data_IF_462587075349
#
_entry.id   IF_462587075349
#
_cell.length_a   1.000
_cell.length_b   1.000
_cell.length_c   1.000
_cell.angle_alpha   90.00
_cell.angle_beta   90.00
_cell.angle_gamma   90.00
#
_symmetry.space_group_name_H-M   'P 1'
#
loop_
_entity.id
_entity.type
_entity.pdbx_description
1 polymer ?
#
# COMPACT_ATOMS: atom_id res chain seq x y z
N UNK A 1 -12.72 10.83 0.65
CA UNK A 1 -12.62 11.23 2.21
C UNK A 1 -11.18 11.67 2.92
N UNK A 2 -10.62 10.08 3.53
CA UNK A 2 -8.99 10.34 3.89
C UNK A 2 -8.20 10.78 3.18
N UNK A 3 -8.18 10.75 1.63
CA UNK A 3 -7.52 11.38 1.27
C UNK A 3 -7.27 12.83 1.26
N UNK A 4 -8.87 13.65 0.85
CA UNK A 4 -8.86 15.06 0.73
C UNK A 4 -8.93 15.61 2.03
N UNK A 5 -8.63 14.83 3.36
CA UNK A 5 -8.72 15.47 4.83
C UNK A 5 -6.54 15.58 5.05
N UNK A 6 -6.01 14.68 4.34
CA UNK A 6 -4.81 14.55 4.10
C UNK A 6 -4.41 15.88 3.01
N UNK A 7 -5.07 16.00 1.62
CA UNK A 7 -4.70 17.22 1.48
C UNK A 7 -4.71 18.44 2.24
N UNK A 8 -6.03 18.81 3.00
CA UNK A 8 -6.01 19.46 3.93
C UNK A 8 -5.03 20.15 4.48
N UNK A 9 -4.48 18.83 4.90
CA UNK A 9 -3.36 19.14 6.24
C UNK A 9 -1.85 19.48 5.34
N UNK A 10 -1.67 18.59 4.54
CA UNK A 10 -0.58 19.21 3.43
C UNK A 10 -0.90 20.61 2.91
N UNK A 11 -1.78 21.00 2.44
CA UNK A 11 -2.13 22.09 1.92
C UNK A 11 -1.38 23.06 3.12
N UNK A 12 -2.14 23.00 4.09
CA UNK A 12 -1.86 24.18 5.32
C UNK A 12 -0.32 24.52 5.67
N UNK A 13 0.28 23.42 5.37
CA UNK A 13 1.69 23.29 6.34
C UNK A 13 2.58 24.02 4.64
N UNK A 14 1.98 23.65 4.09
CA UNK A 14 2.92 24.40 2.42
C UNK A 14 2.40 26.13 2.51
N UNK A 15 1.22 26.48 2.80
CA UNK A 15 0.92 27.90 3.25
C UNK A 15 2.12 28.33 3.96
N UNK A 16 2.43 27.83 5.09
CA UNK A 16 3.57 28.18 6.15
C UNK A 16 4.35 28.10 5.93
N UNK A 17 4.92 26.97 5.26
CA UNK A 17 6.70 26.87 4.37
C UNK A 17 6.73 28.41 3.75
N UNK A 18 5.43 28.21 2.75
CA UNK A 18 5.75 29.78 1.50
C UNK A 18 5.49 30.96 1.97
N UNK A 19 4.84 30.89 3.64
CA UNK A 19 4.83 32.18 4.19
C UNK A 19 3.67 32.89 3.63
N UNK A 20 2.71 32.59 3.39
CA UNK A 20 1.16 32.77 2.72
C UNK A 20 1.27 33.19 0.76
N UNK A 21 2.78 32.72 0.27
CA UNK A 21 3.09 33.33 -1.00
C UNK A 21 1.81 32.43 -1.69
N UNK A 22 0.65 32.61 -2.32
CA UNK A 22 -0.20 31.83 -2.56
C UNK A 22 0.51 31.25 -4.33
N UNK A 23 1.18 31.85 -5.22
CA UNK A 23 1.38 31.13 -6.11
C UNK A 23 2.52 30.46 -5.90
N UNK A 24 3.72 30.44 -5.24
CA UNK A 24 4.91 29.28 -4.84
C UNK A 24 3.27 28.12 -4.29
N UNK A 25 3.32 28.43 -3.06
CA UNK A 25 2.33 27.21 -2.56
C UNK A 25 1.64 26.28 -3.67
N UNK A 26 1.22 26.81 -4.75
CA UNK A 26 0.06 26.04 -5.50
C UNK A 26 1.08 25.47 -5.88
N UNK A 27 1.94 25.35 -6.55
CA UNK A 27 2.48 24.90 -7.17
C UNK A 27 3.46 23.96 -5.93
N UNK A 28 3.91 23.91 -5.38
CA UNK A 28 4.61 23.02 -4.61
C UNK A 28 3.62 22.26 -4.24
N UNK A 29 2.41 22.51 -3.68
CA UNK A 29 1.01 21.41 -3.11
C UNK A 29 0.91 20.73 -4.65
N UNK A 30 0.69 21.19 -5.77
CA UNK A 30 0.49 20.71 -7.18
C UNK A 30 1.44 19.17 -6.58
N UNK A 31 3.09 19.68 -6.83
CA UNK A 31 3.69 18.89 -7.02
C UNK A 31 3.85 17.77 -5.81
N UNK A 32 3.86 18.00 -4.53
CA UNK A 32 3.87 17.21 -3.63
C UNK A 32 2.45 16.30 -3.43
N UNK A 33 1.31 17.00 -3.77
CA UNK A 33 0.11 15.68 -3.80
C UNK A 33 0.10 14.82 -5.41
N UNK A 34 -0.04 15.34 -6.20
CA UNK A 34 0.16 14.90 -7.33
C UNK A 34 0.30 12.81 -7.46
N UNK A 35 1.39 13.03 -6.93
CA UNK A 35 2.15 11.26 -6.98
C UNK A 35 1.06 10.38 -5.96
N UNK A 36 0.68 11.02 -4.47
CA UNK A 36 -0.18 10.79 -4.09
C UNK A 36 -1.91 10.20 -4.15
N UNK A 37 -2.35 11.64 -4.98
CA UNK A 37 -3.76 11.68 -5.30
C UNK A 37 -3.77 10.77 -6.57
N UNK A 38 -2.41 10.78 -7.81
CA UNK A 38 -2.18 9.55 -8.41
C UNK A 38 -2.46 8.13 -8.20
N UNK A 39 -1.32 8.11 -7.30
CA UNK A 39 -1.38 6.66 -6.59
C UNK A 39 -2.54 6.29 -6.02
N UNK A 40 -3.80 6.95 -4.94
CA UNK A 40 -4.57 6.40 -4.53
C UNK A 40 -6.02 6.05 -5.49
N UNK A 41 -6.44 6.94 -6.01
CA UNK A 41 -7.05 6.80 -7.37
C UNK A 41 -6.90 5.76 -8.14
N UNK A 42 -5.02 4.85 -8.45
CA UNK A 42 -5.37 3.70 -8.56
C UNK A 42 -5.21 2.53 -7.90
N UNK A 43 -4.97 2.91 -6.62
CA UNK A 43 -5.60 1.90 -5.75
C UNK A 43 -6.95 1.48 -4.95
N UNK A 44 -7.50 2.69 -5.67
CA UNK A 44 -9.42 2.69 -5.19
C UNK A 44 -9.86 1.58 -6.93
N UNK A 45 -9.20 2.31 -8.05
CA UNK A 45 -9.74 0.99 -9.10
C UNK A 45 -9.01 -0.37 -9.03
N UNK A 46 -7.70 -0.34 -8.22
CA UNK A 46 -7.55 -2.06 -8.39
C UNK A 46 -8.08 -2.54 -7.32
N UNK A 47 -8.42 -1.66 -6.39
CA UNK A 47 -9.59 -2.71 -4.85
C UNK A 47 -10.60 -2.83 -5.63
N UNK A 48 -11.17 -2.52 -6.52
CA UNK A 48 -12.59 -2.44 -7.20
C UNK A 48 -12.40 -3.98 -8.36
N UNK A 49 -11.61 -3.96 -8.71
CA UNK A 49 -11.58 -5.15 -9.92
C UNK A 49 -11.16 -6.54 -8.94
N UNK A 50 -10.37 -6.27 -7.73
CA UNK A 50 -9.89 -7.39 -6.66
C UNK A 50 -11.00 -7.76 -5.84
N UNK A 51 -11.83 -6.89 -5.12
CA UNK A 51 -13.64 -7.34 -5.03
C UNK A 51 -14.49 -7.69 -5.72
N UNK A 52 -14.50 -7.59 -7.43
CA UNK A 52 -15.29 -7.93 -8.23
C UNK A 52 -14.69 -9.34 -8.48
N UNK A 53 -13.40 -9.54 -8.82
CA UNK A 53 -13.07 -10.76 -9.76
C UNK A 53 -12.26 -11.98 -8.95
N UNK A 54 -11.97 -11.62 -7.25
CA UNK A 54 -11.28 -12.00 -6.69
C UNK A 54 -11.24 -12.75 -4.93
N UNK A 55 -12.95 -12.52 -4.98
CA UNK A 55 -13.37 -12.72 -3.59
C UNK A 55 -13.28 -13.92 -3.49
N UNK A 56 -13.71 -14.71 -4.63
CA UNK A 56 -13.79 -16.46 -4.82
C UNK A 56 -12.54 -17.56 -4.93
N UNK A 57 -11.91 -16.48 -5.45
CA UNK A 57 -10.29 -16.93 -5.97
C UNK A 57 -9.53 -17.76 -4.72
N UNK A 58 -9.37 -18.60 -5.18
CA UNK A 58 -8.70 -19.78 -4.49
C UNK A 58 -7.43 -19.42 -3.81
N UNK A 59 -6.38 -18.77 -4.64
CA UNK A 59 -5.21 -18.27 -5.26
C UNK A 59 -5.28 -17.00 -3.85
N UNK A 60 -5.92 -15.74 -4.30
CA UNK A 60 -6.56 -14.68 -3.57
C UNK A 60 -6.65 -15.17 -1.95
N UNK A 61 -7.54 -15.97 -1.61
CA UNK A 61 -8.23 -16.35 0.04
C UNK A 61 -6.87 -17.30 0.15
N UNK A 62 -6.36 -17.66 -0.45
CA UNK A 62 -4.68 -18.06 0.61
C UNK A 62 -3.77 -17.76 0.67
N UNK A 63 -3.23 -16.60 -0.56
CA UNK A 63 -2.74 -14.91 -0.39
C UNK A 63 -3.46 -14.32 0.85
N UNK A 64 -4.71 -14.01 1.26
CA UNK A 64 -5.03 -13.16 2.22
C UNK A 64 -4.75 -13.69 3.73
N UNK A 65 -5.32 -15.03 3.74
CA UNK A 65 -4.82 -15.83 5.27
C UNK A 65 -2.97 -15.95 4.80
N UNK A 66 -2.25 -15.70 4.48
CA UNK A 66 -0.78 -15.82 4.44
C UNK A 66 -0.70 -14.30 4.96
N UNK A 67 -0.90 -13.26 4.41
CA UNK A 67 -0.79 -11.81 4.49
C UNK A 67 -0.94 -11.37 6.36
N UNK A 68 -2.48 -12.73 7.01
CA UNK A 68 -3.11 -12.26 8.39
C UNK A 68 -2.03 -12.75 8.96
N UNK A 69 -1.26 -13.96 9.00
CA UNK A 69 -0.34 -14.61 9.34
C UNK A 69 0.53 -14.03 9.27
N UNK A 70 1.33 -13.13 8.84
CA UNK A 70 2.45 -12.50 8.69
C UNK A 70 2.12 -11.07 9.40
N UNK A 71 1.11 -10.33 9.26
CA UNK A 71 0.75 -9.35 10.48
C UNK A 71 0.95 -9.60 11.84
N UNK A 72 0.20 -10.89 11.71
CA UNK A 72 0.26 -11.56 13.13
C UNK A 72 1.84 -11.56 13.80
N UNK A 73 2.81 -12.13 12.67
CA UNK A 73 4.15 -12.84 13.43
C UNK A 73 4.91 -11.84 13.25
N UNK A 74 4.70 -10.47 12.46
CA UNK A 74 5.74 -9.70 12.23
C UNK A 74 5.58 -8.13 12.59
N UNK A 75 5.70 -7.31 13.14
CA UNK A 75 5.42 -5.95 13.88
C UNK A 75 5.90 -4.57 12.29
N UNK A 76 6.54 -5.17 11.52
CA UNK A 76 7.39 -4.42 10.46
C UNK A 76 6.73 -4.87 9.32
N UNK A 77 6.01 -6.17 8.41
CA UNK A 77 4.94 -6.47 7.77
C UNK A 77 3.57 -5.67 7.79
N UNK A 78 3.14 -5.18 6.73
CA UNK A 78 1.83 -4.60 6.52
C UNK A 78 1.71 -4.97 5.25
N UNK A 79 0.28 -5.43 5.18
CA UNK A 79 -0.37 -5.93 3.87
C UNK A 79 -0.21 -4.22 2.86
N UNK A 80 -0.90 -4.68 1.97
CA UNK A 80 -1.47 -3.60 0.96
C UNK A 80 -2.64 -2.46 1.74
N UNK A 81 -3.69 -3.38 1.90
CA UNK A 81 -4.89 -2.72 2.48
C UNK A 81 -3.96 -2.26 4.15
N UNK A 82 -3.15 -2.80 4.80
CA UNK A 82 -3.07 -2.15 5.96
C UNK A 82 -1.71 -0.92 5.87
N UNK A 83 -1.13 -0.79 5.12
CA UNK A 83 -0.41 0.71 4.35
C UNK A 83 -1.33 1.66 3.81
N UNK A 84 -2.32 1.22 3.38
CA UNK A 84 -3.37 2.63 2.91
C UNK A 84 -4.49 3.12 4.14
N UNK A 85 -4.85 1.99 4.63
CA UNK A 85 -5.38 2.40 5.28
C UNK A 85 -5.35 2.84 7.10
N UNK A 86 -3.94 2.08 7.29
CA UNK A 86 -3.49 2.32 9.15
C UNK A 86 -2.12 2.95 9.26
N UNK A 87 -1.35 3.12 8.08
CA UNK A 87 -0.27 3.86 7.79
C UNK A 87 -0.32 4.91 7.48
N UNK A 88 -1.12 6.18 8.26
CA UNK A 88 -0.72 7.68 7.80
C UNK A 88 0.04 8.04 7.38
N UNK A 89 1.71 7.80 7.75
CA UNK A 89 2.71 8.10 7.79
C UNK A 89 3.50 7.28 6.26
N UNK A 90 3.03 6.64 5.74
CA UNK A 90 3.51 6.76 4.50
C UNK A 90 2.41 6.91 3.30
N UNK A 91 3.12 7.84 2.70
CA UNK A 91 2.72 8.21 0.88
C UNK A 91 2.11 7.03 0.53
N UNK A 92 0.75 7.49 -0.48
CA UNK A 92 -0.28 6.38 -1.13
C UNK A 92 0.94 6.13 -2.09
N UNK A 93 1.84 7.04 -2.94
CA UNK A 93 2.79 6.51 -3.75
C UNK A 93 3.93 5.41 -3.40
N UNK A 94 4.16 5.44 -2.09
CA UNK A 94 4.95 4.25 -1.48
C UNK A 94 4.51 3.10 -1.14
N UNK A 95 3.30 3.21 -0.21
CA UNK A 95 2.61 2.23 -0.36
C UNK A 95 1.84 1.35 -1.46
N UNK A 96 1.46 2.37 -2.46
CA UNK A 96 1.12 1.27 -4.04
C UNK A 96 1.99 0.34 -4.10
N UNK A 97 3.28 1.05 -4.28
CA UNK A 97 4.71 0.46 -5.03
C UNK A 97 4.78 -0.43 -3.94
N UNK A 98 4.80 -0.60 -2.87
CA UNK A 98 5.61 -1.88 -1.82
C UNK A 98 4.55 -2.70 -1.97
N UNK A 99 3.08 -2.64 -2.01
CA UNK A 99 2.10 -3.05 -1.92
C UNK A 99 2.13 -4.27 -3.34
N UNK A 100 2.28 -3.49 -4.45
CA UNK A 100 2.65 -4.14 -5.33
C UNK A 100 3.47 -5.36 -5.30
N UNK A 101 4.27 -4.79 -5.32
CA UNK A 101 5.60 -5.69 -4.95
C UNK A 101 5.25 -7.05 -4.09
N UNK A 102 4.55 -6.59 -2.93
CA UNK A 102 4.14 -7.50 -2.37
C UNK A 102 3.00 -8.42 -2.33
N UNK A 103 2.31 -7.98 -2.97
CA UNK A 103 1.23 -8.89 -4.19
C UNK A 103 1.87 -10.14 -4.92
N UNK A 104 2.84 -9.23 -5.98
CA UNK A 104 3.51 -10.06 -6.78
C UNK A 104 4.10 -11.51 -6.78
N UNK A 105 4.52 -11.26 -5.67
CA UNK A 105 5.65 -12.39 -4.60
C UNK A 105 4.75 -13.56 -3.75
N UNK A 106 3.82 -12.63 -3.21
CA UNK A 106 2.75 -13.61 -2.36
C UNK A 106 1.72 -14.26 -3.50
N UNK A 107 1.45 -13.54 -4.90
CA UNK A 107 0.49 -14.84 -5.31
C UNK A 107 1.58 -15.60 -6.38
N UNK A 108 2.39 -15.02 -6.67
CA UNK A 108 3.52 -16.57 -7.20
C UNK A 108 3.91 -17.55 -6.33
N UNK A 109 3.77 -17.68 -4.83
CA UNK A 109 4.04 -18.39 -4.03
C UNK A 109 2.32 -19.24 -3.30
N UNK A 110 1.40 -18.07 -3.69
CA UNK A 110 0.45 -19.22 -3.51
C UNK A 110 -0.36 -19.80 -4.66
N UNK A 111 0.23 -19.45 -5.67
CA UNK A 111 0.18 -20.46 -7.02
C UNK A 111 0.75 -21.57 -6.41
N UNK A 112 2.46 -22.03 -6.01
CA UNK A 112 2.99 -23.05 -6.28
C UNK A 112 2.21 -23.94 -5.09
N UNK A 113 1.97 -23.21 -4.08
CA UNK A 113 1.55 -24.36 -3.04
C UNK A 113 0.00 -24.59 -2.98
N UNK A 114 -0.15 -26.05 -2.43
CA UNK A 114 -1.60 -26.40 -2.12
C UNK A 114 -1.94 -26.36 -0.58
N UNK A 115 -1.09 -25.75 0.70
CA UNK A 115 -1.17 -25.77 1.49
C UNK A 115 -0.20 -24.53 2.11
N UNK A 116 -0.66 -23.69 2.21
CA UNK A 116 0.21 -22.16 2.69
C UNK A 116 0.86 -22.19 3.87
N UNK A 117 0.18 -23.43 5.26
CA UNK A 117 0.72 -23.54 6.14
C UNK A 117 2.14 -24.55 6.80
N UNK A 118 1.87 -25.15 5.38
CA UNK A 118 3.62 -25.44 5.03
C UNK A 118 4.72 -24.74 5.05
N UNK A 119 4.60 -23.36 4.56
CA UNK A 119 5.21 -22.18 4.26
C UNK A 119 6.24 -21.94 5.46
N UNK A 120 7.42 -21.84 5.50
CA UNK A 120 8.57 -20.62 6.09
C UNK A 120 8.16 -19.26 6.26
N UNK A 121 7.32 -19.19 7.35
CA UNK A 121 7.10 -17.42 7.44
C UNK A 121 8.25 -16.52 7.56
N UNK A 122 9.16 -17.00 8.52
CA UNK A 122 10.54 -16.15 8.28
C UNK A 122 11.16 -16.13 6.94
N UNK A 123 11.08 -17.31 6.01
CA UNK A 123 12.03 -17.39 4.71
C UNK A 123 11.14 -16.20 3.83
N UNK A 124 9.70 -16.35 3.59
CA UNK A 124 8.96 -15.36 3.15
C UNK A 124 9.20 -14.24 3.21
N UNK A 125 9.10 -13.90 4.98
CA UNK A 125 9.12 -12.35 6.00
C UNK A 125 10.05 -11.64 4.88
N UNK A 126 11.87 -12.86 4.41
CA UNK A 126 12.85 -12.11 4.18
C UNK A 126 12.99 -11.57 3.07
N UNK A 127 11.74 -12.73 2.18
CA UNK A 127 12.03 -12.29 0.71
C UNK A 127 11.09 -11.33 0.31
N UNK A 128 10.46 -10.95 1.44
CA UNK A 128 9.11 -9.51 1.09
C UNK A 128 10.09 -8.48 1.71
N UNK A 129 10.71 -8.73 2.25
CA UNK A 129 11.81 -7.76 2.73
C UNK A 129 12.86 -7.39 1.67
N UNK A 130 13.66 -8.17 1.24
CA UNK A 130 14.24 -8.12 0.16
C UNK A 130 13.37 -7.73 -1.44
N UNK A 131 12.25 -7.62 -1.16
CA UNK A 131 11.41 -7.28 -2.88
C UNK A 131 11.33 -6.19 -2.92
N UNK A 132 10.50 -5.53 -1.17
CA UNK A 132 10.86 -4.15 -1.30
C UNK A 132 11.82 -3.20 -0.99
N UNK A 133 13.19 -3.41 -0.45
CA UNK A 133 13.93 -2.75 -0.63
C UNK A 133 14.42 -2.03 -2.16
N UNK A 134 13.91 -1.16 -2.46
CA UNK A 134 14.42 0.07 -2.95
C UNK A 134 15.05 0.79 -2.83
#
# INVERSE_FOLDING_TARGET
MNCSFEDCLVFDNILEEHSGDWGSAMIAYQERRKPDTDAIAGLAIENFYEMRDHVANATFVKKRKLEMKLEQAYTDYYSKYSLVTFRPDIPYSSARKRGIKQDELLLELCSDVDDIDALDLKAVHRKLQDAVAD
#
